data_IF_754129652936
#
_entry.id   IF_754129652936
#
_cell.length_a   1.000
_cell.length_b   1.000
_cell.length_c   1.000
_cell.angle_alpha   90.00
_cell.angle_beta   90.00
_cell.angle_gamma   90.00
#
_symmetry.space_group_name_H-M   'P 1'
#
loop_
_entity.id
_entity.type
_entity.pdbx_description
1 polymer ?
#
# COMPACT_ATOMS: atom_id res chain seq x y z
N UNK A 1 3.34 5.07 -4.80
CA UNK A 1 3.14 6.67 -3.65
C UNK A 1 2.67 6.04 -2.63
N UNK A 2 2.90 7.06 -1.55
CA UNK A 2 2.25 6.54 -0.11
C UNK A 2 1.26 7.44 0.37
N UNK A 3 0.87 8.54 -0.74
CA UNK A 3 -0.47 9.35 -0.64
C UNK A 3 -0.80 10.05 -2.32
N UNK A 4 -1.74 10.64 -2.38
CA UNK A 4 -1.89 11.73 -3.88
C UNK A 4 -1.34 12.56 -4.17
N UNK A 5 -1.05 13.18 -5.37
CA UNK A 5 -0.11 14.25 -5.22
C UNK A 5 -0.81 15.91 -4.67
N UNK A 6 0.16 16.56 -3.65
CA UNK A 6 -0.63 17.37 -2.87
C UNK A 6 -1.36 17.28 -1.86
N UNK A 7 -1.30 16.23 -1.68
CA UNK A 7 -1.65 15.61 -0.46
C UNK A 7 -0.11 15.11 1.11
N UNK A 8 -0.85 15.13 2.07
CA UNK A 8 0.33 14.19 3.30
C UNK A 8 -0.08 12.91 3.19
N UNK A 9 1.01 12.14 3.82
CA UNK A 9 1.35 10.92 4.23
C UNK A 9 1.58 10.82 5.71
N UNK A 10 0.40 10.15 6.02
CA UNK A 10 0.92 10.06 7.56
C UNK A 10 1.71 9.42 8.05
N UNK A 11 2.22 9.85 9.25
CA UNK A 11 3.51 8.67 9.57
C UNK A 11 3.62 7.77 10.65
N UNK A 12 1.89 7.76 10.61
CA UNK A 12 1.70 6.20 11.21
C UNK A 12 1.77 5.84 12.97
N UNK A 13 1.67 5.04 13.41
CA UNK A 13 1.83 4.81 15.06
C UNK A 13 2.63 4.26 15.55
N UNK A 14 3.53 3.71 14.63
CA UNK A 14 4.94 2.76 15.07
C UNK A 14 6.10 3.39 14.05
N UNK A 15 7.04 2.77 14.16
CA UNK A 15 8.29 2.41 13.19
C UNK A 15 8.20 3.38 11.78
N UNK A 16 7.27 3.06 11.19
CA UNK A 16 6.74 3.30 10.27
C UNK A 16 5.86 3.97 9.23
N UNK A 17 5.97 5.04 8.58
CA UNK A 17 4.65 5.57 7.76
C UNK A 17 4.04 4.84 7.76
N UNK A 18 2.30 5.10 7.79
CA UNK A 18 1.09 4.48 7.49
C UNK A 18 1.04 3.53 6.71
N UNK A 19 1.67 4.18 5.46
CA UNK A 19 1.32 3.43 4.12
C UNK A 19 2.56 2.54 4.16
N UNK A 20 4.04 2.53 4.55
CA UNK A 20 4.60 1.17 4.77
C UNK A 20 4.59 -0.04 5.69
N UNK A 21 3.77 0.43 6.70
CA UNK A 21 3.34 0.39 7.88
C UNK A 21 2.23 -1.03 7.39
N UNK A 22 1.45 -0.99 5.98
CA UNK A 22 0.33 -1.40 5.56
C UNK A 22 0.91 -2.62 4.50
N UNK A 23 1.92 -1.48 3.89
CA UNK A 23 2.61 -2.74 2.77
C UNK A 23 3.16 -3.88 2.95
N UNK A 24 4.03 -3.60 4.02
CA UNK A 24 4.73 -4.68 4.93
C UNK A 24 3.42 -5.89 5.49
N UNK A 25 3.00 -5.31 6.20
CA UNK A 25 1.72 -6.42 6.35
C UNK A 25 0.85 -7.31 5.06
N UNK A 26 1.01 -6.30 4.00
CA UNK A 26 0.14 -6.99 2.47
C UNK A 26 1.39 -7.79 2.04
N UNK A 27 2.39 -7.94 2.27
CA UNK A 27 3.75 -8.26 1.90
C UNK A 27 4.09 -10.24 2.65
N UNK A 28 3.21 -10.42 3.84
CA UNK A 28 3.29 -11.42 4.37
C UNK A 28 2.30 -12.41 3.87
N UNK A 29 1.15 -12.11 3.02
CA UNK A 29 0.32 -12.71 2.23
C UNK A 29 1.30 -13.55 0.92
N UNK A 30 1.13 -14.69 1.14
CA UNK A 30 1.63 -15.85 -0.35
C UNK A 30 0.88 -15.81 -1.11
N UNK A 31 1.46 -15.59 -2.36
CA UNK A 31 0.21 -16.27 -3.47
C UNK A 31 -0.15 -15.28 -4.32
N UNK A 32 -0.41 -14.22 -3.55
CA UNK A 32 -0.97 -12.83 -3.87
C UNK A 32 0.17 -12.38 -5.28
N UNK A 33 -0.78 -11.63 -6.09
CA UNK A 33 -0.03 -10.39 -6.89
C UNK A 33 0.28 -9.31 -6.44
N UNK A 34 1.08 -8.27 -6.86
CA UNK A 34 1.92 -7.25 -6.82
C UNK A 34 0.64 -6.32 -6.50
N UNK A 35 -0.32 -6.67 -7.84
CA UNK A 35 -1.42 -5.48 -7.95
C UNK A 35 -2.54 -5.47 -6.64
N UNK A 36 -2.86 -6.53 -6.37
CA UNK A 36 -3.63 -7.07 -5.26
C UNK A 36 -3.01 -6.89 -3.93
N UNK A 37 -1.20 -6.91 -3.63
CA UNK A 37 -0.78 -6.10 -2.52
C UNK A 37 -1.07 -4.50 -2.61
N UNK A 38 -0.95 -4.08 -3.41
CA UNK A 38 -1.10 -2.53 -3.99
C UNK A 38 -2.62 -2.05 -3.86
N UNK A 39 -3.63 -2.68 -3.78
CA UNK A 39 -5.37 -2.70 -4.01
C UNK A 39 -4.93 -2.70 -2.11
N UNK A 40 -4.76 -3.80 -1.57
CA UNK A 40 -4.81 -4.23 -0.30
C UNK A 40 -4.57 -3.28 0.61
N UNK A 41 -2.95 -1.97 0.49
CA UNK A 41 -2.38 -1.66 0.92
C UNK A 41 -3.52 -0.33 0.72
N UNK A 42 -3.87 0.13 -0.17
CA UNK A 42 -4.78 1.19 -0.60
C UNK A 42 -6.20 1.52 0.53
N UNK A 43 -6.31 0.25 0.28
CA UNK A 43 -7.89 0.17 1.33
C UNK A 43 -7.60 0.27 2.93
N UNK A 44 -6.96 -0.03 3.32
CA UNK A 44 -6.28 -0.26 4.71
C UNK A 44 -5.88 0.67 5.22
N UNK A 45 -5.46 1.94 3.81
CA UNK A 45 -4.53 3.04 4.50
C UNK A 45 -6.35 4.13 4.12
N UNK A 46 -6.66 4.08 3.35
CA UNK A 46 -7.57 4.66 3.24
C UNK A 46 -8.82 4.86 4.07
N UNK A 47 -8.69 3.34 4.86
CA UNK A 47 -9.84 3.24 5.93
C UNK A 47 -9.35 3.49 7.40
N UNK A 48 -8.27 3.37 7.49
CA UNK A 48 -7.56 3.64 8.49
C UNK A 48 -6.81 5.24 8.72
N UNK A 49 -7.08 6.13 7.80
CA UNK A 49 -6.72 7.50 7.50
C UNK A 49 -8.29 7.98 7.55
N UNK A 50 -9.40 7.29 7.59
CA UNK A 50 -10.69 7.80 7.55
C UNK A 50 -10.60 8.88 6.36
N UNK A 51 -10.17 7.87 5.13
CA UNK A 51 -10.47 8.55 4.06
C UNK A 51 -9.09 9.99 3.70
N UNK A 52 -8.36 10.45 4.62
CA UNK A 52 -7.37 11.11 4.27
C UNK A 52 -5.93 11.12 3.70
N UNK A 53 -5.64 9.87 3.71
CA UNK A 53 -4.52 9.36 3.05
C UNK A 53 -4.87 8.29 1.70
N UNK A 54 -4.93 8.68 0.59
CA UNK A 54 -5.25 7.73 -0.69
C UNK A 54 -3.84 7.56 -1.41
N UNK A 55 -3.59 6.22 -0.99
CA UNK A 55 -2.49 5.87 -2.15
C UNK A 55 -2.65 5.46 -3.57
N UNK A 56 -1.46 6.30 -4.42
CA UNK A 56 -1.49 5.85 -5.95
C UNK A 56 -0.40 5.08 -5.86
N UNK A 57 -0.54 3.92 -7.23
CA UNK A 57 0.17 3.31 -7.78
C UNK A 57 0.29 3.71 -9.31
N UNK A 58 1.22 3.55 -9.79
CA UNK A 58 1.45 4.08 -11.59
C UNK A 58 2.64 2.22 -12.21
N UNK A 59 1.67 1.59 -12.72
CA UNK A 59 2.31 0.41 -12.91
C UNK A 59 2.87 0.33 -15.03
N UNK A 60 3.39 -0.50 -15.36
CA UNK A 60 3.61 -0.97 -16.86
C UNK A 60 4.04 -2.45 -16.60
N UNK A 61 3.29 -3.18 -15.85
CA UNK A 61 3.96 -4.52 -15.40
C UNK A 61 2.23 -5.27 -16.25
N UNK A 62 3.28 -6.00 -17.41
CA UNK A 62 2.48 -6.84 -18.45
C UNK A 62 1.83 -8.49 -17.93
N UNK A 63 2.24 -8.84 -16.75
CA UNK A 63 2.20 -10.00 -16.50
C UNK A 63 1.68 -10.17 -15.25
N UNK A 64 1.43 -11.01 -14.52
CA UNK A 64 1.54 -11.38 -12.71
C UNK A 64 2.97 -11.11 -12.06
N UNK A 65 3.23 -10.87 -11.15
CA UNK A 65 4.45 -10.75 -10.07
C UNK A 65 3.95 -11.14 -9.05
N UNK A 66 4.78 -11.89 -8.37
CA UNK A 66 4.20 -12.82 -7.03
C UNK A 66 5.51 -12.40 -6.23
N UNK A 67 5.37 -11.82 -4.90
CA UNK A 67 6.32 -12.04 -4.10
C UNK A 67 6.83 -13.86 -3.60
N UNK A 68 8.03 -14.05 -3.25
CA UNK A 68 8.69 -15.48 -3.06
C UNK A 68 9.29 -14.67 -2.16
N UNK A 69 8.49 -15.10 -0.84
CA UNK A 69 9.23 -14.78 -0.04
C UNK A 69 9.40 -16.09 1.46
#
# INVERSE_FOLDING_TARGET
YATAPGSVAADGTGNNGLYTQEFLKALDKKGVTIENVFKEVRRNVYKISTGKQVPWDNSSIFNDFYFNK
#
